data_IF_104015255254
#
_entry.id   IF_104015255254
#
_cell.length_a   1.000
_cell.length_b   1.000
_cell.length_c   1.000
_cell.angle_alpha   90.00
_cell.angle_beta   90.00
_cell.angle_gamma   90.00
#
_symmetry.space_group_name_H-M   'P 1'
#
loop_
_entity.id
_entity.type
_entity.pdbx_description
1 polymer ?
2 non-polymer ?
3 non-polymer ?
4 non-polymer ?
5 non-polymer ?
6 non-polymer ?
7 water ?
#
# COMPACT_ATOMS: atom_id res chain seq x y z
N UNK A 1 1.97 -19.83 17.15
CA UNK A 1 2.19 -19.81 15.71
C UNK A 1 1.06 -19.17 14.93
N UNK A 2 1.04 -17.84 14.93
CA UNK A 2 0.05 -17.07 14.20
C UNK A 2 0.60 -16.67 12.83
N UNK A 3 -0.12 -17.02 11.78
CA UNK A 3 0.30 -16.75 10.40
C UNK A 3 -0.77 -15.87 9.74
N UNK A 4 -0.54 -14.56 9.76
CA UNK A 4 -1.56 -13.62 9.30
C UNK A 4 -1.82 -13.77 7.81
N UNK A 5 -3.10 -13.74 7.44
CA UNK A 5 -3.53 -13.94 6.06
C UNK A 5 -3.68 -12.59 5.39
N UNK A 6 -2.81 -12.31 4.41
CA UNK A 6 -2.83 -11.06 3.65
C UNK A 6 -3.50 -11.27 2.29
N UNK A 7 -4.34 -10.30 1.90
CA UNK A 7 -4.97 -10.29 0.59
C UNK A 7 -4.78 -8.91 -0.03
N UNK A 8 -4.51 -8.89 -1.33
CA UNK A 8 -4.40 -7.66 -2.11
C UNK A 8 -5.52 -7.67 -3.15
N UNK A 9 -6.35 -6.62 -3.13
CA UNK A 9 -7.57 -6.56 -3.95
C UNK A 9 -7.46 -5.37 -4.89
N UNK A 10 -7.37 -5.65 -6.18
CA UNK A 10 -7.45 -4.62 -7.19
C UNK A 10 -8.90 -4.31 -7.54
N UNK A 11 -9.22 -3.03 -7.63
CA UNK A 11 -10.58 -2.58 -7.91
C UNK A 11 -10.55 -1.60 -9.09
N UNK A 12 -11.15 -1.99 -10.20
CA UNK A 12 -11.12 -1.18 -11.40
C UNK A 12 -9.87 -1.43 -12.22
N UNK A 13 -9.77 -0.68 -13.30
CA UNK A 13 -8.67 -0.83 -14.24
C UNK A 13 -7.29 -0.61 -13.67
N UNK A 14 -7.06 0.59 -13.16
CA UNK A 14 -5.74 0.89 -12.60
C UNK A 14 -5.36 -0.07 -11.48
N UNK A 15 -6.29 -0.32 -10.57
CA UNK A 15 -6.00 -1.23 -9.48
C UNK A 15 -5.61 -2.62 -9.95
N UNK A 16 -6.31 -3.14 -10.96
CA UNK A 16 -5.98 -4.47 -11.44
C UNK A 16 -4.72 -4.50 -12.29
N UNK A 17 -4.36 -3.39 -12.96
CA UNK A 17 -3.08 -3.29 -13.65
C UNK A 17 -1.93 -3.43 -12.65
N UNK A 18 -2.06 -2.72 -11.53
CA UNK A 18 -1.03 -2.78 -10.50
C UNK A 18 -0.91 -4.19 -9.94
N UNK A 19 -2.05 -4.87 -9.72
CA UNK A 19 -2.01 -6.23 -9.22
C UNK A 19 -1.35 -7.15 -10.23
N UNK A 20 -1.69 -7.01 -11.51
CA UNK A 20 -1.09 -7.85 -12.54
C UNK A 20 0.42 -7.71 -12.57
N UNK A 21 0.91 -6.47 -12.54
CA UNK A 21 2.35 -6.25 -12.58
C UNK A 21 3.01 -6.74 -11.29
N UNK A 22 2.29 -6.67 -10.16
CA UNK A 22 2.79 -7.27 -8.93
C UNK A 22 2.94 -8.78 -9.06
N UNK A 23 1.93 -9.43 -9.65
CA UNK A 23 1.96 -10.88 -9.77
C UNK A 23 3.13 -11.31 -10.65
N UNK A 24 3.45 -10.51 -11.67
CA UNK A 24 4.60 -10.83 -12.51
C UNK A 24 5.88 -10.93 -11.69
N UNK A 25 5.94 -10.25 -10.55
CA UNK A 25 7.05 -10.40 -9.62
C UNK A 25 6.85 -11.64 -8.77
N UNK A 26 7.80 -11.89 -7.87
CA UNK A 26 7.72 -13.05 -7.00
C UNK A 26 7.02 -12.78 -5.67
N UNK A 27 5.71 -12.97 -5.64
CA UNK A 27 4.89 -12.70 -4.47
C UNK A 27 4.19 -13.98 -4.04
N UNK A 28 4.66 -14.60 -2.97
CA UNK A 28 4.06 -15.80 -2.41
C UNK A 28 3.43 -15.49 -1.06
N UNK A 29 2.51 -16.36 -0.64
CA UNK A 29 1.81 -16.25 0.64
C UNK A 29 0.97 -14.97 0.73
N UNK A 30 0.69 -14.34 -0.40
CA UNK A 30 -0.30 -13.28 -0.49
C UNK A 30 -1.34 -13.70 -1.51
N UNK A 31 -2.61 -13.50 -1.19
CA UNK A 31 -3.70 -13.84 -2.09
C UNK A 31 -4.09 -12.60 -2.88
N UNK A 32 -4.18 -12.74 -4.19
CA UNK A 32 -4.56 -11.63 -5.06
C UNK A 32 -5.98 -11.82 -5.53
N UNK A 33 -6.77 -10.75 -5.48
CA UNK A 33 -8.16 -10.74 -5.91
C UNK A 33 -8.34 -9.59 -6.88
N UNK A 34 -8.99 -9.86 -8.02
CA UNK A 34 -9.28 -8.87 -9.04
C UNK A 34 -10.77 -8.60 -9.08
N UNK A 35 -11.17 -7.34 -8.97
CA UNK A 35 -12.58 -6.92 -8.96
C UNK A 35 -12.75 -5.87 -10.04
N UNK A 36 -13.63 -6.13 -11.00
CA UNK A 36 -13.91 -5.15 -12.02
C UNK A 36 -15.31 -5.33 -12.57
N UNK A 37 -15.87 -4.23 -13.10
CA UNK A 37 -17.07 -4.30 -13.94
C UNK A 37 -16.74 -4.77 -15.35
N UNK A 38 -15.59 -4.32 -15.87
CA UNK A 38 -15.11 -4.53 -17.24
C UNK A 38 -14.71 -5.97 -17.44
N UNK A 39 -15.58 -6.74 -18.09
CA UNK A 39 -15.30 -8.16 -18.30
C UNK A 39 -14.11 -8.41 -19.22
N UNK A 40 -13.94 -7.57 -20.24
CA UNK A 40 -12.77 -7.70 -21.12
C UNK A 40 -11.47 -7.64 -20.32
N UNK A 41 -11.29 -6.58 -19.53
CA UNK A 41 -10.07 -6.43 -18.75
C UNK A 41 -9.94 -7.55 -17.72
N UNK A 42 -11.04 -7.85 -17.02
CA UNK A 42 -10.98 -8.87 -15.98
C UNK A 42 -10.47 -10.20 -16.54
N UNK A 43 -10.88 -10.55 -17.76
CA UNK A 43 -10.46 -11.82 -18.33
C UNK A 43 -8.96 -11.90 -18.53
N UNK A 44 -8.28 -10.76 -18.60
CA UNK A 44 -6.83 -10.71 -18.73
C UNK A 44 -6.12 -10.59 -17.39
N UNK A 45 -6.85 -10.57 -16.28
CA UNK A 45 -6.23 -10.57 -14.97
C UNK A 45 -5.46 -11.86 -14.73
N UNK A 46 -4.35 -11.74 -14.00
CA UNK A 46 -3.55 -12.89 -13.62
C UNK A 46 -3.87 -13.37 -12.21
N UNK A 47 -4.85 -12.77 -11.55
CA UNK A 47 -5.17 -13.10 -10.18
C UNK A 47 -5.92 -14.43 -10.07
N UNK A 48 -5.63 -15.15 -8.97
CA UNK A 48 -6.29 -16.41 -8.68
C UNK A 48 -7.80 -16.27 -8.66
N UNK A 49 -8.29 -15.21 -8.05
CA UNK A 49 -9.71 -14.97 -7.83
C UNK A 49 -10.13 -13.74 -8.61
N UNK A 50 -11.18 -13.89 -9.41
CA UNK A 50 -11.74 -12.80 -10.20
C UNK A 50 -13.21 -12.64 -9.85
N UNK A 51 -13.63 -11.40 -9.64
CA UNK A 51 -15.00 -11.08 -9.27
C UNK A 51 -15.47 -10.03 -10.26
N UNK A 52 -16.35 -10.41 -11.17
CA UNK A 52 -17.02 -9.44 -12.03
C UNK A 52 -18.23 -8.89 -11.29
N UNK A 53 -18.23 -7.58 -11.05
CA UNK A 53 -19.31 -6.94 -10.30
C UNK A 53 -20.19 -6.15 -11.25
N UNK A 54 -21.47 -6.05 -10.89
CA UNK A 54 -22.40 -5.21 -11.62
C UNK A 54 -22.76 -5.68 -13.01
N UNK A 55 -22.74 -6.99 -13.27
CA UNK A 55 -22.98 -7.48 -14.61
C UNK A 55 -24.40 -7.11 -15.07
N UNK A 56 -25.38 -7.18 -14.18
CA UNK A 56 -26.73 -6.79 -14.57
C UNK A 56 -26.80 -5.30 -14.87
N UNK A 57 -25.98 -4.50 -14.19
CA UNK A 57 -26.05 -3.06 -14.30
C UNK A 57 -25.31 -2.54 -15.54
N UNK A 58 -24.12 -3.09 -15.83
CA UNK A 58 -23.29 -2.60 -16.92
C UNK A 58 -23.32 -3.48 -18.15
N UNK A 59 -23.98 -4.64 -18.10
CA UNK A 59 -23.97 -5.61 -19.18
C UNK A 59 -22.56 -6.11 -19.49
N UNK A 60 -21.65 -6.06 -18.52
CA UNK A 60 -20.30 -6.56 -18.69
C UNK A 60 -19.28 -5.49 -19.04
N UNK A 61 -19.73 -4.26 -19.26
CA UNK A 61 -18.84 -3.14 -19.55
C UNK A 61 -18.37 -2.52 -18.25
N UNK A 62 -17.45 -1.57 -18.39
CA UNK A 62 -17.05 -0.75 -17.27
C UNK A 62 -18.17 0.22 -16.88
N UNK A 63 -17.84 1.10 -15.94
CA UNK A 63 -18.77 2.06 -15.36
C UNK A 63 -18.89 3.35 -16.15
N UNK A 64 -18.19 3.49 -17.27
CA UNK A 64 -18.34 4.70 -18.07
C UNK A 64 -18.01 5.97 -17.33
N UNK A 65 -17.04 5.89 -16.42
CA UNK A 65 -16.57 7.01 -15.62
C UNK A 65 -17.60 7.53 -14.62
N UNK A 66 -18.63 6.73 -14.32
CA UNK A 66 -19.67 7.14 -13.37
C UNK A 66 -19.50 6.44 -12.04
N UNK A 67 -19.02 7.11 -10.99
CA UNK A 67 -18.79 6.41 -9.72
C UNK A 67 -20.04 5.80 -9.12
N UNK A 68 -21.20 6.38 -9.38
CA UNK A 68 -22.43 5.82 -8.83
C UNK A 68 -22.68 4.43 -9.39
N UNK A 69 -22.27 4.18 -10.63
CA UNK A 69 -22.39 2.83 -11.19
C UNK A 69 -21.40 1.88 -10.50
N UNK A 70 -20.18 2.34 -10.25
CA UNK A 70 -19.23 1.50 -9.54
C UNK A 70 -19.73 1.14 -8.15
N UNK A 71 -20.32 2.11 -7.44
CA UNK A 71 -20.81 1.86 -6.09
C UNK A 71 -21.96 0.86 -6.12
N UNK A 72 -22.93 1.10 -6.99
CA UNK A 72 -24.07 0.17 -7.08
C UNK A 72 -23.60 -1.21 -7.50
N UNK A 73 -22.62 -1.29 -8.40
CA UNK A 73 -22.11 -2.59 -8.84
C UNK A 73 -21.50 -3.38 -7.68
N UNK A 74 -20.74 -2.71 -6.82
CA UNK A 74 -20.17 -3.39 -5.68
C UNK A 74 -21.24 -3.83 -4.70
N UNK A 75 -22.27 -3.02 -4.54
CA UNK A 75 -23.37 -3.39 -3.66
C UNK A 75 -24.15 -4.57 -4.22
N UNK A 76 -24.39 -4.59 -5.54
CA UNK A 76 -25.07 -5.75 -6.16
C UNK A 76 -24.32 -7.04 -5.86
N UNK A 77 -22.98 -6.96 -5.71
CA UNK A 77 -22.13 -8.13 -5.56
C UNK A 77 -21.55 -8.25 -4.15
N UNK A 78 -22.17 -7.61 -3.16
CA UNK A 78 -21.64 -7.66 -1.80
C UNK A 78 -21.31 -9.08 -1.37
N UNK A 79 -22.21 -10.03 -1.64
CA UNK A 79 -21.99 -11.38 -1.13
C UNK A 79 -20.75 -12.02 -1.74
N UNK A 80 -20.52 -11.80 -3.04
CA UNK A 80 -19.35 -12.36 -3.69
C UNK A 80 -18.07 -11.71 -3.15
N UNK A 81 -18.16 -10.43 -2.80
CA UNK A 81 -17.00 -9.75 -2.22
C UNK A 81 -16.72 -10.27 -0.81
N UNK A 82 -17.76 -10.43 0.00
CA UNK A 82 -17.59 -11.03 1.32
C UNK A 82 -16.91 -12.40 1.21
N UNK A 83 -17.42 -13.24 0.30
CA UNK A 83 -16.87 -14.58 0.16
C UNK A 83 -15.38 -14.55 -0.17
N UNK A 84 -14.96 -13.60 -1.00
CA UNK A 84 -13.56 -13.58 -1.43
C UNK A 84 -12.66 -13.08 -0.31
N UNK A 85 -13.17 -12.23 0.57
CA UNK A 85 -12.36 -11.68 1.65
C UNK A 85 -12.27 -12.61 2.83
N UNK A 86 -13.20 -13.56 2.95
CA UNK A 86 -13.24 -14.45 4.10
C UNK A 86 -11.86 -15.00 4.43
N UNK A 87 -11.52 -14.90 5.72
CA UNK A 87 -10.28 -15.40 6.24
C UNK A 87 -9.19 -14.34 6.37
N UNK A 88 -9.37 -13.19 5.73
CA UNK A 88 -8.33 -12.16 5.72
C UNK A 88 -8.08 -11.61 7.11
N UNK A 89 -6.81 -11.48 7.45
CA UNK A 89 -6.40 -10.68 8.60
C UNK A 89 -6.01 -9.27 8.22
N UNK A 90 -5.55 -9.07 6.99
CA UNK A 90 -5.13 -7.77 6.49
C UNK A 90 -5.46 -7.73 5.01
N UNK A 91 -6.06 -6.63 4.57
CA UNK A 91 -6.49 -6.44 3.19
C UNK A 91 -5.91 -5.14 2.69
N UNK A 92 -5.21 -5.18 1.57
CA UNK A 92 -4.82 -4.00 0.81
C UNK A 92 -5.79 -3.82 -0.34
N UNK A 93 -6.48 -2.68 -0.38
CA UNK A 93 -7.42 -2.35 -1.46
C UNK A 93 -6.73 -1.31 -2.33
N UNK A 94 -6.46 -1.65 -3.59
CA UNK A 94 -5.71 -0.76 -4.47
C UNK A 94 -6.55 -0.42 -5.69
N UNK A 95 -6.53 0.87 -6.07
CA UNK A 95 -7.48 1.41 -7.02
C UNK A 95 -7.00 2.78 -7.51
N UNK A 96 -7.35 3.10 -8.75
CA UNK A 96 -7.14 4.42 -9.31
C UNK A 96 -8.39 5.27 -9.18
N UNK A 97 -8.30 6.34 -8.41
CA UNK A 97 -9.44 7.23 -8.22
C UNK A 97 -9.63 8.15 -9.42
N UNK A 98 -10.89 8.45 -9.71
CA UNK A 98 -11.25 9.36 -10.78
C UNK A 98 -12.11 8.73 -11.86
N UNK A 99 -12.09 7.41 -12.00
CA UNK A 99 -12.93 6.71 -12.93
C UNK A 99 -14.24 6.35 -12.27
N UNK A 100 -14.95 5.41 -12.90
CA UNK A 100 -16.20 4.99 -12.33
C UNK A 100 -16.13 3.81 -11.39
N UNK A 101 -15.37 2.78 -11.73
CA UNK A 101 -15.41 1.55 -10.93
C UNK A 101 -14.60 1.71 -9.64
N UNK A 102 -13.34 2.11 -9.75
CA UNK A 102 -12.53 2.39 -8.59
C UNK A 102 -13.15 3.38 -7.63
N UNK A 103 -13.47 4.57 -8.14
CA UNK A 103 -14.00 5.62 -7.29
C UNK A 103 -15.19 5.12 -6.49
N UNK A 104 -16.07 4.38 -7.13
CA UNK A 104 -17.33 3.98 -6.52
C UNK A 104 -17.27 2.66 -5.76
N UNK A 105 -16.59 1.67 -6.32
CA UNK A 105 -16.55 0.35 -5.71
C UNK A 105 -15.46 0.20 -4.66
N UNK A 106 -14.31 0.84 -4.82
CA UNK A 106 -13.25 0.61 -3.86
C UNK A 106 -13.65 0.96 -2.44
N UNK A 107 -14.39 2.04 -2.16
CA UNK A 107 -14.84 2.27 -0.78
C UNK A 107 -15.78 1.21 -0.26
N UNK A 108 -16.59 0.61 -1.12
CA UNK A 108 -17.48 -0.45 -0.66
C UNK A 108 -16.68 -1.70 -0.31
N UNK A 109 -15.70 -2.04 -1.15
CA UNK A 109 -14.85 -3.19 -0.88
C UNK A 109 -14.12 -3.00 0.44
N UNK A 110 -13.56 -1.80 0.65
CA UNK A 110 -12.83 -1.56 1.90
C UNK A 110 -13.76 -1.61 3.11
N UNK A 111 -14.97 -1.07 2.99
CA UNK A 111 -15.94 -1.15 4.08
C UNK A 111 -16.26 -2.60 4.43
N UNK A 112 -16.45 -3.46 3.43
CA UNK A 112 -16.74 -4.86 3.71
C UNK A 112 -15.58 -5.53 4.43
N UNK A 113 -14.34 -5.25 3.99
CA UNK A 113 -13.20 -5.88 4.64
C UNK A 113 -13.09 -5.45 6.09
N UNK A 114 -13.33 -4.17 6.36
CA UNK A 114 -13.22 -3.68 7.72
C UNK A 114 -14.35 -4.20 8.60
N UNK A 115 -15.55 -4.32 8.03
CA UNK A 115 -16.68 -4.91 8.74
C UNK A 115 -16.35 -6.32 9.24
N UNK A 116 -15.51 -7.04 8.50
CA UNK A 116 -15.16 -8.41 8.82
C UNK A 116 -13.94 -8.51 9.74
N UNK A 117 -13.48 -7.38 10.29
CA UNK A 117 -12.43 -7.39 11.29
C UNK A 117 -11.03 -7.33 10.73
N UNK A 118 -10.86 -7.25 9.42
CA UNK A 118 -9.54 -7.21 8.82
C UNK A 118 -8.95 -5.81 8.91
N UNK A 119 -7.64 -5.76 9.13
CA UNK A 119 -6.89 -4.53 9.01
C UNK A 119 -6.88 -4.12 7.53
N UNK A 120 -7.46 -2.96 7.23
CA UNK A 120 -7.79 -2.57 5.86
C UNK A 120 -6.99 -1.33 5.49
N UNK A 121 -6.10 -1.49 4.50
CA UNK A 121 -5.23 -0.42 4.03
C UNK A 121 -5.58 -0.11 2.58
N UNK A 122 -5.87 1.15 2.29
CA UNK A 122 -6.07 1.60 0.93
C UNK A 122 -4.80 2.15 0.32
N UNK A 123 -4.58 1.84 -0.95
CA UNK A 123 -3.43 2.36 -1.71
C UNK A 123 -4.00 2.83 -3.04
N UNK A 124 -4.15 4.13 -3.22
CA UNK A 124 -4.91 4.66 -4.35
C UNK A 124 -4.12 5.77 -5.01
N UNK A 125 -4.38 5.98 -6.29
CA UNK A 125 -3.82 7.09 -7.04
C UNK A 125 -4.86 8.20 -7.22
N UNK A 126 -4.35 9.49 -7.32
CA UNK A 126 -5.12 10.61 -7.83
C UNK A 126 -4.77 10.82 -9.30
N UNK A 127 -5.72 11.29 -10.12
CA UNK A 127 -5.45 11.43 -11.56
C UNK A 127 -4.40 12.51 -11.85
N UNK A 128 -3.79 12.38 -13.02
CA UNK A 128 -2.93 13.44 -13.54
C UNK A 128 -3.74 14.72 -13.72
N UNK A 129 -3.09 15.86 -13.51
CA UNK A 129 -3.74 17.12 -13.82
C UNK A 129 -4.14 17.20 -15.28
N UNK A 130 -3.39 16.57 -16.18
CA UNK A 130 -3.75 16.66 -17.60
C UNK A 130 -5.03 15.90 -17.92
N UNK A 131 -5.57 15.13 -16.98
CA UNK A 131 -6.86 14.48 -17.19
C UNK A 131 -8.03 15.42 -16.88
N UNK A 132 -7.78 16.59 -16.32
CA UNK A 132 -8.79 17.62 -16.19
C UNK A 132 -9.34 17.75 -14.78
N UNK A 133 -9.90 18.93 -14.53
CA UNK A 133 -10.39 19.29 -13.20
C UNK A 133 -11.57 18.42 -12.77
N UNK A 134 -12.43 18.04 -13.71
CA UNK A 134 -13.61 17.25 -13.34
C UNK A 134 -13.20 15.87 -12.84
N UNK A 135 -12.27 15.22 -13.55
CA UNK A 135 -11.76 13.94 -13.08
C UNK A 135 -11.12 14.08 -11.71
N UNK A 136 -10.41 15.19 -11.48
CA UNK A 136 -9.76 15.40 -10.19
C UNK A 136 -10.78 15.56 -9.08
N UNK A 137 -11.85 16.30 -9.34
CA UNK A 137 -12.91 16.48 -8.33
C UNK A 137 -13.59 15.15 -8.03
N UNK A 138 -13.89 14.38 -9.07
CA UNK A 138 -14.49 13.06 -8.85
C UNK A 138 -13.55 12.16 -8.06
N UNK A 139 -12.25 12.20 -8.35
CA UNK A 139 -11.29 11.41 -7.60
C UNK A 139 -11.20 11.86 -6.14
N UNK A 140 -11.32 13.18 -5.90
CA UNK A 140 -11.23 13.68 -4.54
C UNK A 140 -12.36 13.16 -3.68
N UNK A 141 -13.57 13.05 -4.25
CA UNK A 141 -14.67 12.45 -3.50
C UNK A 141 -14.39 10.99 -3.20
N UNK A 142 -13.76 10.28 -4.15
CA UNK A 142 -13.37 8.90 -3.90
C UNK A 142 -12.39 8.79 -2.75
N UNK A 143 -11.39 9.67 -2.71
CA UNK A 143 -10.42 9.64 -1.64
C UNK A 143 -11.10 9.82 -0.29
N UNK A 144 -12.00 10.80 -0.19
CA UNK A 144 -12.71 11.02 1.05
C UNK A 144 -13.52 9.79 1.45
N UNK A 145 -14.20 9.16 0.49
CA UNK A 145 -14.94 7.95 0.81
C UNK A 145 -14.03 6.83 1.26
N UNK A 146 -12.84 6.70 0.63
CA UNK A 146 -11.89 5.70 1.08
C UNK A 146 -11.44 5.97 2.51
N UNK A 147 -11.11 7.22 2.82
CA UNK A 147 -10.71 7.58 4.18
C UNK A 147 -11.70 7.06 5.21
N UNK A 148 -12.99 7.22 4.93
CA UNK A 148 -14.03 6.81 5.88
C UNK A 148 -14.25 5.31 5.92
N UNK A 149 -13.63 4.55 5.01
CA UNK A 149 -13.86 3.13 4.90
C UNK A 149 -12.65 2.28 5.28
N UNK A 150 -11.46 2.87 5.41
CA UNK A 150 -10.25 2.10 5.67
C UNK A 150 -9.71 2.37 7.08
N UNK A 151 -8.80 1.51 7.50
CA UNK A 151 -7.99 1.81 8.68
C UNK A 151 -6.94 2.85 8.38
N UNK A 152 -6.20 2.67 7.29
CA UNK A 152 -5.13 3.59 6.89
C UNK A 152 -5.15 3.73 5.38
N UNK A 153 -4.76 4.93 4.90
CA UNK A 153 -4.82 5.26 3.48
C UNK A 153 -3.50 5.81 2.98
N UNK A 154 -3.02 5.27 1.87
CA UNK A 154 -1.83 5.79 1.16
C UNK A 154 -2.31 6.36 -0.16
N UNK A 155 -2.04 7.63 -0.41
CA UNK A 155 -2.48 8.30 -1.62
C UNK A 155 -1.26 8.65 -2.46
N UNK A 156 -1.28 8.22 -3.71
CA UNK A 156 -0.21 8.49 -4.68
C UNK A 156 -0.73 9.45 -5.75
N UNK A 157 -0.45 10.74 -5.68
CA UNK A 157 -0.86 11.63 -6.77
C UNK A 157 -0.07 11.28 -8.03
N UNK A 158 -0.78 10.95 -9.11
CA UNK A 158 -0.08 10.58 -10.33
C UNK A 158 0.81 11.70 -10.84
N UNK A 159 0.46 12.95 -10.57
CA UNK A 159 1.33 14.07 -10.97
C UNK A 159 2.75 13.91 -10.44
N UNK A 160 2.94 13.19 -9.32
CA UNK A 160 4.30 13.02 -8.80
C UNK A 160 5.16 12.19 -9.73
N UNK A 161 4.55 11.35 -10.57
CA UNK A 161 5.34 10.60 -11.55
C UNK A 161 6.03 11.54 -12.53
N UNK A 162 5.46 12.71 -12.79
CA UNK A 162 6.08 13.69 -13.67
C UNK A 162 7.32 14.29 -13.03
N UNK A 163 7.57 14.03 -11.76
CA UNK A 163 8.77 14.54 -11.11
C UNK A 163 9.94 13.56 -11.22
N UNK A 164 9.73 12.34 -11.69
CA UNK A 164 10.77 11.33 -11.71
C UNK A 164 11.05 10.78 -13.11
N UNK A 165 10.48 11.39 -14.15
CA UNK A 165 10.72 10.96 -15.52
C UNK A 165 11.46 12.08 -16.27
N UNK A 166 12.16 11.69 -17.33
CA UNK A 166 12.57 12.67 -18.35
C UNK A 166 11.56 12.58 -19.49
N UNK A 167 11.81 13.35 -20.57
CA UNK A 167 10.81 13.48 -21.62
C UNK A 167 10.61 12.19 -22.39
N UNK A 168 11.53 11.22 -22.26
CA UNK A 168 11.41 9.97 -23.00
C UNK A 168 11.04 8.77 -22.16
N UNK A 169 11.02 8.88 -20.83
CA UNK A 169 10.74 7.73 -19.98
C UNK A 169 9.42 7.07 -20.41
N UNK A 170 9.43 5.80 -20.79
CA UNK A 170 8.17 5.15 -21.19
C UNK A 170 7.11 5.21 -20.10
N UNK A 171 5.86 5.35 -20.52
CA UNK A 171 4.76 5.44 -19.56
C UNK A 171 4.73 4.21 -18.67
N UNK A 172 4.94 3.03 -19.23
CA UNK A 172 4.88 1.81 -18.42
C UNK A 172 5.98 1.78 -17.37
N UNK A 173 7.16 2.33 -17.68
CA UNK A 173 8.22 2.39 -16.67
C UNK A 173 7.83 3.30 -15.53
N UNK A 174 7.18 4.43 -15.84
CA UNK A 174 6.72 5.32 -14.77
C UNK A 174 5.67 4.63 -13.91
N UNK A 175 4.74 3.92 -14.53
CA UNK A 175 3.73 3.21 -13.76
C UNK A 175 4.35 2.20 -12.79
N UNK A 176 5.45 1.57 -13.19
CA UNK A 176 6.08 0.59 -12.30
C UNK A 176 6.59 1.25 -11.02
N UNK A 177 6.96 2.53 -11.10
CA UNK A 177 7.39 3.22 -9.88
C UNK A 177 6.23 3.40 -8.91
N UNK A 178 5.05 3.72 -9.42
CA UNK A 178 3.87 3.78 -8.55
C UNK A 178 3.53 2.40 -8.01
N UNK A 179 3.62 1.37 -8.84
CA UNK A 179 3.36 0.01 -8.37
C UNK A 179 4.22 -0.33 -7.15
N UNK A 180 5.46 0.18 -7.12
CA UNK A 180 6.39 -0.25 -6.07
C UNK A 180 5.96 0.24 -4.70
N UNK A 181 5.17 1.31 -4.63
CA UNK A 181 4.64 1.73 -3.33
C UNK A 181 3.84 0.59 -2.72
N UNK A 182 2.96 -0.01 -3.51
CA UNK A 182 2.16 -1.12 -3.01
C UNK A 182 3.02 -2.35 -2.78
N UNK A 183 3.84 -2.72 -3.77
CA UNK A 183 4.64 -3.94 -3.66
C UNK A 183 5.49 -3.93 -2.39
N UNK A 184 6.19 -2.83 -2.12
CA UNK A 184 7.09 -2.82 -0.98
C UNK A 184 6.34 -2.80 0.35
N UNK A 185 5.16 -2.17 0.40
CA UNK A 185 4.37 -2.22 1.60
C UNK A 185 3.88 -3.62 1.91
N UNK A 186 3.40 -4.33 0.88
CA UNK A 186 2.92 -5.69 1.10
C UNK A 186 4.06 -6.62 1.43
N UNK A 187 5.15 -6.53 0.67
CA UNK A 187 6.31 -7.38 0.94
C UNK A 187 6.89 -7.12 2.32
N UNK A 188 6.90 -5.85 2.75
CA UNK A 188 7.44 -5.53 4.05
C UNK A 188 6.68 -6.19 5.18
N UNK A 189 5.34 -6.16 5.13
CA UNK A 189 4.54 -6.82 6.15
C UNK A 189 4.74 -8.32 6.09
N UNK A 190 4.78 -8.90 4.88
CA UNK A 190 5.05 -10.33 4.76
C UNK A 190 6.36 -10.70 5.44
N UNK A 191 7.42 -9.93 5.20
CA UNK A 191 8.69 -10.19 5.85
C UNK A 191 8.57 -10.10 7.36
N UNK A 192 7.88 -9.07 7.84
CA UNK A 192 7.71 -8.89 9.28
C UNK A 192 7.01 -10.08 9.92
N UNK A 193 6.03 -10.66 9.22
CA UNK A 193 5.30 -11.79 9.79
C UNK A 193 6.14 -13.06 9.78
N UNK A 194 6.93 -13.27 8.73
CA UNK A 194 7.61 -14.54 8.52
C UNK A 194 8.93 -14.66 9.25
N UNK A 195 9.59 -13.54 9.53
CA UNK A 195 10.95 -13.55 10.05
C UNK A 195 10.89 -13.24 11.53
N UNK A 196 11.69 -13.98 12.31
CA UNK A 196 11.83 -13.69 13.74
C UNK A 196 12.99 -12.72 13.93
N UNK A 197 12.70 -11.59 14.55
CA UNK A 197 13.73 -10.58 14.78
C UNK A 197 14.39 -10.68 16.14
N UNK A 198 15.63 -10.18 16.22
CA UNK A 198 16.33 -10.12 17.49
C UNK A 198 15.58 -9.23 18.47
N UNK A 199 14.99 -8.16 17.98
CA UNK A 199 13.89 -7.46 18.65
C UNK A 199 12.69 -7.66 17.74
N UNK A 200 11.83 -8.61 18.11
CA UNK A 200 10.79 -9.12 17.20
C UNK A 200 9.56 -8.23 17.24
N UNK A 201 9.08 -7.84 16.07
CA UNK A 201 7.78 -7.19 15.90
C UNK A 201 6.85 -8.20 15.24
N UNK A 202 5.56 -8.00 15.37
CA UNK A 202 4.63 -8.95 14.74
C UNK A 202 3.35 -8.22 14.34
N UNK A 203 2.38 -9.01 13.86
CA UNK A 203 1.18 -8.40 13.28
C UNK A 203 0.40 -7.58 14.29
N UNK A 204 0.50 -7.90 15.58
CA UNK A 204 -0.16 -7.08 16.60
C UNK A 204 0.44 -5.67 16.67
N UNK A 205 1.75 -5.55 16.46
CA UNK A 205 2.35 -4.22 16.36
C UNK A 205 1.85 -3.48 15.14
N UNK A 206 1.72 -4.17 14.00
CA UNK A 206 1.17 -3.54 12.81
C UNK A 206 -0.24 -3.02 13.09
N UNK A 207 -1.05 -3.86 13.74
CA UNK A 207 -2.42 -3.45 14.08
C UNK A 207 -2.43 -2.20 14.95
N UNK A 208 -1.56 -2.15 15.95
CA UNK A 208 -1.55 -0.99 16.84
C UNK A 208 -1.21 0.29 16.07
N UNK A 209 -0.23 0.21 15.18
CA UNK A 209 0.19 1.41 14.46
C UNK A 209 -0.79 1.79 13.35
N UNK A 210 -1.50 0.82 12.74
CA UNK A 210 -2.29 1.12 11.54
C UNK A 210 -3.80 1.10 11.72
N UNK A 211 -4.32 0.52 12.80
CA UNK A 211 -5.78 0.42 12.98
C UNK A 211 -6.38 1.80 13.24
N UNK A 212 -7.34 2.20 12.40
CA UNK A 212 -8.06 3.45 12.58
C UNK A 212 -7.12 4.64 12.78
N UNK A 213 -6.24 4.88 11.78
CA UNK A 213 -5.20 5.89 11.94
C UNK A 213 -5.06 6.87 10.77
N UNK A 214 -5.99 6.89 9.82
CA UNK A 214 -5.98 7.91 8.78
C UNK A 214 -4.94 7.75 7.69
N UNK A 215 -4.09 8.76 7.49
CA UNK A 215 -3.09 8.70 6.43
C UNK A 215 -1.88 7.88 6.89
N UNK A 216 -1.20 7.27 5.93
CA UNK A 216 -0.08 6.39 6.24
C UNK A 216 1.02 6.54 5.19
N UNK A 217 2.24 6.22 5.63
CA UNK A 217 3.43 6.12 4.80
C UNK A 217 4.03 4.75 5.03
N UNK A 218 4.47 4.10 3.96
CA UNK A 218 5.09 2.76 4.00
C UNK A 218 6.30 2.82 3.09
N UNK A 219 7.50 2.90 3.68
CA UNK A 219 8.71 3.09 2.91
C UNK A 219 9.82 2.14 3.32
N UNK A 220 10.79 1.99 2.40
CA UNK A 220 11.95 1.14 2.59
C UNK A 220 13.18 1.83 2.04
N UNK A 221 14.29 1.72 2.76
CA UNK A 221 15.56 2.26 2.31
C UNK A 221 16.67 1.24 2.44
N UNK A 222 17.51 1.16 1.40
CA UNK A 222 18.64 0.26 1.36
C UNK A 222 19.90 1.05 1.08
N UNK A 223 20.94 0.87 1.91
CA UNK A 223 22.20 1.58 1.73
C UNK A 223 23.35 0.71 2.22
N UNK A 224 24.56 1.09 1.83
CA UNK A 224 25.78 0.42 2.24
C UNK A 224 26.82 1.49 2.54
N UNK A 225 28.00 1.05 2.96
CA UNK A 225 29.10 1.98 3.14
C UNK A 225 28.92 2.90 4.33
N UNK A 226 29.66 4.00 4.29
CA UNK A 226 29.62 4.96 5.40
C UNK A 226 28.27 5.67 5.44
N UNK A 227 27.81 5.94 6.66
CA UNK A 227 26.52 6.59 6.90
C UNK A 227 25.35 5.78 6.35
N UNK A 228 25.54 4.47 6.18
CA UNK A 228 24.49 3.63 5.62
C UNK A 228 23.19 3.74 6.40
N UNK A 229 23.26 3.77 7.73
CA UNK A 229 22.03 3.77 8.53
C UNK A 229 21.24 5.06 8.31
N UNK A 230 21.93 6.21 8.35
CA UNK A 230 21.25 7.48 8.12
C UNK A 230 20.68 7.53 6.71
N UNK A 231 21.46 7.08 5.71
CA UNK A 231 21.02 7.17 4.32
C UNK A 231 19.81 6.28 4.06
N UNK A 232 19.80 5.07 4.63
CA UNK A 232 18.66 4.18 4.44
C UNK A 232 17.41 4.71 5.13
N UNK A 233 17.57 5.28 6.33
CA UNK A 233 16.42 5.85 7.02
C UNK A 233 15.86 7.04 6.26
N UNK A 234 16.74 7.90 5.73
CA UNK A 234 16.27 9.00 4.90
C UNK A 234 15.52 8.50 3.69
N UNK A 235 16.03 7.46 3.03
CA UNK A 235 15.34 6.91 1.86
C UNK A 235 13.97 6.38 2.26
N UNK A 236 13.87 5.72 3.41
CA UNK A 236 12.60 5.08 3.77
C UNK A 236 11.50 6.09 4.03
N UNK A 237 11.83 7.32 4.43
CA UNK A 237 10.82 8.32 4.75
C UNK A 237 10.68 9.39 3.68
N UNK A 238 11.43 9.30 2.58
CA UNK A 238 11.45 10.37 1.60
C UNK A 238 11.06 9.95 0.19
N UNK A 239 9.90 9.30 0.03
CA UNK A 239 9.43 8.95 -1.31
C UNK A 239 8.96 10.19 -2.04
N UNK A 240 9.42 10.44 -3.27
CA UNK A 240 8.87 11.56 -4.04
C UNK A 240 7.43 11.35 -4.50
N UNK A 241 6.81 10.21 -4.20
CA UNK A 241 5.54 9.86 -4.80
C UNK A 241 4.34 9.94 -3.84
N UNK A 242 4.56 10.28 -2.59
CA UNK A 242 3.46 10.23 -1.64
C UNK A 242 2.90 11.62 -1.37
N UNK A 243 1.62 11.64 -1.02
CA UNK A 243 0.94 12.86 -0.65
C UNK A 243 1.15 13.20 0.83
N UNK A 244 1.24 12.18 1.68
CA UNK A 244 1.43 12.35 3.11
C UNK A 244 2.91 12.20 3.42
N UNK A 245 3.56 13.29 3.80
CA UNK A 245 4.91 13.22 4.29
C UNK A 245 4.93 12.77 5.76
N UNK A 246 6.12 12.48 6.27
CA UNK A 246 6.25 11.94 7.62
C UNK A 246 6.12 13.00 8.71
N UNK A 247 6.05 14.27 8.34
CA UNK A 247 6.04 15.35 9.32
C UNK A 247 4.77 15.27 10.16
N UNK A 248 4.93 15.19 11.48
CA UNK A 248 3.79 15.12 12.38
C UNK A 248 3.29 13.73 12.70
N UNK A 249 3.98 12.68 12.25
CA UNK A 249 3.51 11.32 12.47
C UNK A 249 3.33 11.03 13.97
N UNK A 250 2.19 10.42 14.31
CA UNK A 250 1.88 10.08 15.70
C UNK A 250 2.10 8.60 16.02
N UNK A 251 2.30 7.77 15.01
CA UNK A 251 2.71 6.39 15.23
C UNK A 251 3.73 5.97 14.21
N UNK A 252 4.72 5.18 14.62
CA UNK A 252 5.77 4.71 13.71
C UNK A 252 6.10 3.28 14.08
N UNK A 253 6.10 2.40 13.09
CA UNK A 253 6.68 1.06 13.20
C UNK A 253 7.91 1.05 12.32
N UNK A 254 9.05 0.70 12.91
CA UNK A 254 10.34 0.85 12.25
C UNK A 254 11.18 -0.38 12.50
N UNK A 255 11.78 -0.91 11.45
CA UNK A 255 12.67 -2.04 11.59
C UNK A 255 13.96 -1.77 10.85
N UNK A 256 15.06 -2.24 11.40
CA UNK A 256 16.35 -2.18 10.74
C UNK A 256 16.86 -3.60 10.60
N UNK A 257 17.19 -3.99 9.37
CA UNK A 257 17.82 -5.26 9.09
C UNK A 257 19.25 -5.02 8.60
N UNK A 258 20.19 -5.79 9.15
CA UNK A 258 21.56 -5.75 8.70
C UNK A 258 22.24 -7.04 9.10
N UNK A 259 23.51 -7.14 8.72
CA UNK A 259 24.32 -8.29 9.08
C UNK A 259 24.82 -8.19 10.52
N UNK A 260 25.75 -9.08 10.84
CA UNK A 260 26.33 -9.09 12.18
C UNK A 260 27.07 -7.80 12.51
N UNK A 261 27.34 -6.95 11.52
CA UNK A 261 28.04 -5.69 11.78
C UNK A 261 27.11 -4.55 12.21
N UNK A 262 25.79 -4.77 12.19
CA UNK A 262 24.86 -3.75 12.63
C UNK A 262 25.21 -3.27 14.02
N UNK A 263 25.49 -1.98 14.15
CA UNK A 263 25.95 -1.44 15.43
C UNK A 263 24.79 -0.78 16.19
N UNK A 264 24.91 -0.75 17.52
CA UNK A 264 23.95 -0.01 18.33
C UNK A 264 23.92 1.46 17.94
N UNK A 265 25.09 2.06 17.71
CA UNK A 265 25.12 3.47 17.37
C UNK A 265 24.34 3.75 16.09
N UNK A 266 24.46 2.89 15.09
CA UNK A 266 23.78 3.24 13.84
C UNK A 266 22.28 2.97 13.94
N UNK A 267 21.86 2.03 14.78
CA UNK A 267 20.44 1.92 15.10
C UNK A 267 19.90 3.20 15.71
N UNK A 268 20.66 3.82 16.64
CA UNK A 268 20.23 5.10 17.17
C UNK A 268 20.16 6.16 16.08
N UNK A 269 21.16 6.23 15.22
CA UNK A 269 21.16 7.24 14.16
C UNK A 269 19.92 7.14 13.27
N UNK A 270 19.54 5.91 12.91
CA UNK A 270 18.39 5.74 12.03
C UNK A 270 17.10 6.14 12.73
N UNK A 271 16.92 5.70 13.98
CA UNK A 271 15.74 6.08 14.74
C UNK A 271 15.65 7.59 14.93
N UNK A 272 16.79 8.24 15.16
CA UNK A 272 16.75 9.69 15.32
C UNK A 272 16.32 10.40 14.04
N UNK A 273 16.74 9.87 12.88
CA UNK A 273 16.29 10.46 11.62
C UNK A 273 14.77 10.46 11.55
N UNK A 274 14.14 9.38 12.01
CA UNK A 274 12.69 9.25 11.92
C UNK A 274 12.01 10.08 13.00
N UNK A 275 12.53 10.05 14.22
CA UNK A 275 11.96 10.85 15.30
C UNK A 275 11.95 12.33 14.96
N UNK A 276 13.07 12.84 14.43
CA UNK A 276 13.19 14.27 14.17
C UNK A 276 12.06 14.81 13.32
N UNK A 277 11.33 13.94 12.62
CA UNK A 277 10.18 14.34 11.82
C UNK A 277 8.86 14.10 12.55
N UNK A 278 8.72 12.97 13.24
CA UNK A 278 7.47 12.60 13.87
C UNK A 278 7.15 13.52 15.05
N UNK A 279 5.91 13.40 15.54
CA UNK A 279 5.50 14.11 16.74
C UNK A 279 6.32 13.65 17.94
N UNK A 280 6.51 14.55 18.90
CA UNK A 280 7.33 14.21 20.06
C UNK A 280 6.69 13.10 20.89
N UNK A 281 5.35 12.99 20.86
CA UNK A 281 4.64 11.93 21.57
C UNK A 281 4.30 10.76 20.64
N UNK A 282 5.12 10.53 19.62
CA UNK A 282 4.86 9.44 18.69
C UNK A 282 4.94 8.10 19.42
N UNK A 283 4.07 7.18 19.04
CA UNK A 283 4.15 5.80 19.49
C UNK A 283 5.09 5.07 18.54
N UNK A 284 6.34 4.85 18.98
CA UNK A 284 7.35 4.23 18.14
C UNK A 284 7.57 2.78 18.56
N UNK A 285 7.40 1.86 17.63
CA UNK A 285 7.69 0.46 17.83
C UNK A 285 8.90 0.12 16.96
N UNK A 286 10.04 -0.11 17.60
CA UNK A 286 11.32 -0.31 16.92
C UNK A 286 11.74 -1.78 16.98
N UNK A 287 12.10 -2.34 15.82
CA UNK A 287 12.60 -3.69 15.76
C UNK A 287 13.93 -3.79 15.02
N UNK A 288 14.57 -4.95 15.16
CA UNK A 288 15.86 -5.21 14.56
C UNK A 288 15.93 -6.68 14.15
N UNK A 289 16.48 -6.91 12.96
CA UNK A 289 16.77 -8.25 12.46
C UNK A 289 18.24 -8.33 12.11
N UNK A 290 18.88 -9.42 12.51
CA UNK A 290 20.26 -9.72 12.13
C UNK A 290 20.21 -10.84 11.12
N UNK A 291 20.55 -10.52 9.88
CA UNK A 291 20.62 -11.49 8.78
C UNK A 291 22.07 -11.70 8.44
N UNK A 292 22.74 -12.71 9.03
CA UNK A 292 24.18 -12.87 8.78
C UNK A 292 24.50 -13.16 7.32
N UNK A 293 23.49 -13.51 6.51
CA UNK A 293 23.71 -13.64 5.08
C UNK A 293 24.08 -12.29 4.46
N UNK A 294 23.61 -11.20 5.05
CA UNK A 294 23.98 -9.87 4.58
C UNK A 294 25.43 -9.58 4.96
N UNK A 295 26.02 -8.63 4.23
CA UNK A 295 27.37 -8.18 4.52
C UNK A 295 27.34 -6.71 4.95
N UNK A 296 27.50 -5.78 4.01
CA UNK A 296 27.54 -4.36 4.29
C UNK A 296 26.21 -3.66 4.03
N UNK A 297 25.20 -4.37 3.54
CA UNK A 297 23.92 -3.75 3.26
C UNK A 297 23.07 -3.63 4.53
N UNK A 298 22.30 -2.55 4.60
CA UNK A 298 21.37 -2.31 5.69
C UNK A 298 20.05 -1.86 5.10
N UNK A 299 18.95 -2.35 5.67
CA UNK A 299 17.62 -2.08 5.16
C UNK A 299 16.79 -1.49 6.29
N UNK A 300 16.24 -0.30 6.07
CA UNK A 300 15.38 0.38 7.03
C UNK A 300 13.98 0.47 6.44
N UNK A 301 12.99 0.00 7.19
CA UNK A 301 11.60 0.00 6.77
C UNK A 301 10.77 0.76 7.79
N UNK A 302 9.82 1.56 7.31
CA UNK A 302 9.07 2.49 8.14
C UNK A 302 7.60 2.47 7.76
N UNK A 303 6.74 2.29 8.76
CA UNK A 303 5.32 2.61 8.67
C UNK A 303 5.07 3.80 9.57
N UNK A 304 4.52 4.88 9.02
CA UNK A 304 4.17 6.07 9.79
C UNK A 304 2.72 6.44 9.59
N UNK A 305 2.03 6.75 10.68
CA UNK A 305 0.60 7.03 10.66
C UNK A 305 0.25 8.14 11.64
N UNK A 306 -0.99 8.60 11.57
CA UNK A 306 -1.53 9.48 12.59
C UNK A 306 -1.22 10.95 12.41
N UNK A 307 -1.98 11.63 11.57
CA UNK A 307 -1.78 13.05 11.31
C UNK A 307 -3.07 13.82 11.56
X LIG B 1 -12.15 2.56 -13.58
X LIG B 1 -11.82 1.19 -14.08
X LIG B 1 -13.46 3.11 -14.10
X LIG B 1 -12.01 2.58 -12.08
X LIG B 1 -10.98 3.61 -14.09
X LIG B 1 -9.38 3.35 -14.20
X LIG B 1 -9.06 2.71 -15.50
X LIG B 1 -8.91 2.58 -13.02
X LIG B 1 -8.83 4.86 -14.20
X LIG B 1 -9.03 5.67 -13.07
X LIG B 1 -7.76 6.52 -12.92
X LIG B 1 -6.65 5.68 -12.53
X LIG B 1 -7.30 7.25 -14.19
X LIG B 1 -8.00 8.47 -14.32
X LIG B 1 -5.81 7.40 -13.99
X LIG B 1 -5.48 8.60 -13.26
X LIG B 1 -5.40 6.23 -13.11
X LIG B 1 -4.81 5.02 -13.68
X LIG B 1 -5.46 4.08 -14.45
X LIG B 1 -4.62 3.04 -14.72
X LIG B 1 -3.43 3.32 -14.13
X LIG B 1 -2.14 2.63 -13.99
X LIG B 1 -1.88 1.56 -14.52
X LIG B 1 -1.17 3.26 -13.26
X LIG B 1 -1.40 4.43 -12.65
X LIG B 1 -0.37 4.99 -11.94
X LIG B 1 -2.56 5.12 -12.72
X LIG B 1 -3.61 4.58 -13.42
X LIG B 1 -8.05 7.27 -12.18
X LIG B 1 -7.51 6.72 -15.12
X LIG B 1 -8.34 8.55 -15.22
X LIG B 1 -5.30 7.45 -14.97
X LIG B 1 -4.71 9.02 -13.67
X LIG B 1 -4.64 6.72 -12.49
X LIG B 1 -6.50 4.15 -14.78
X LIG B 1 -0.23 2.82 -13.17
X LIG B 1 -0.52 5.85 -11.48
X LIG B 1 0.52 4.53 -11.87
X LIG C 1 -1.18 1.71 -6.52
X LIG C 1 -0.26 2.00 -9.33
X LIG C 1 -3.82 2.30 -9.22
X LIG C 1 -2.55 2.14 -10.06
X LIG C 1 -3.41 1.90 -7.80
X LIG C 1 -1.42 2.00 -9.06
X LIG C 1 -1.96 1.86 -7.73
X LIG C 1 -1.75 1.83 -5.74
X LIG C 1 -0.46 2.36 -6.51
X LIG C 1 -0.80 0.81 -6.49
X LIG C 1 -4.11 3.22 -9.24
X LIG C 1 -4.50 1.71 -9.55
X LIG C 1 -2.61 1.34 -10.62
X LIG C 1 -2.42 2.92 -10.61
X LIG C 1 -3.75 2.56 -7.17
X LIG C 1 -3.77 1.02 -7.59
X LIG D 1 8.73 -10.84 13.19
X LIG E 1 11.77 -7.06 13.91
X LIG E 1 10.98 -7.99 13.11
X LIG E 1 10.45 -8.93 13.59
X LIG E 1 10.88 -7.72 11.62
X LIG E 1 7.59 -1.19 7.35
X LIG E 1 8.19 -1.45 8.57
X LIG E 1 8.79 -2.67 8.80
X LIG E 1 10.35 -6.54 11.15
X LIG E 1 11.31 -8.69 10.73
X LIG E 1 11.24 -8.47 9.36
X LIG E 1 10.71 -7.28 8.89
X LIG E 1 10.26 -6.31 9.78
X LIG E 1 9.44 -4.99 8.01
X LIG E 1 8.77 -3.64 7.80
X LIG E 1 8.18 -3.38 6.58
X LIG E 1 7.59 -2.15 6.35
X LIG E 1 11.82 -9.85 11.21
X LIG E 1 9.91 -5.59 12.01
X LIG E 1 9.73 -5.09 9.37
X LIG E 1 6.81 -1.84 4.78
X LIG E 1 12.14 -6.38 13.53
X LIG E 1 11.85 -7.18 14.76
X LIG E 1 7.21 -0.36 7.19
X LIG E 1 8.19 -0.79 9.23
X LIG E 1 9.19 -2.85 9.62
X LIG E 1 11.56 -9.11 8.77
X LIG E 1 10.66 -7.13 7.97
X LIG E 1 10.25 -5.05 7.49
X LIG E 1 8.83 -5.70 7.74
X LIG E 1 8.18 -4.04 5.92
X LIG F 1 -7.31 -0.63 -17.44
X LIG F 1 -8.51 -1.43 -17.54
X LIG F 1 -7.62 0.81 -17.06
X LIG F 1 -6.66 1.28 -16.09
X LIG F 1 -6.78 -0.66 -18.39
X LIG F 1 -6.65 -1.08 -16.68
X LIG F 1 -8.27 -2.35 -17.72
X LIG F 1 -8.63 0.87 -16.64
X LIG F 1 -7.59 1.43 -17.95
X LIG F 1 -6.86 2.20 -15.86
#
# INVERSE_FOLDING_TARGET
GHMATLKVIGVGGGGNNAVNRMIDHGMNNVEFIAINTDGQALNLSKAESKIQIGEKLTRGLGAGANPEIGKKAAEESREQIEDAIQGADMVFVTSGMGGGTGTGAAPVVAKIAKEMGALTVGVVTRPFSFEGRKRQTQAAAGVEAMKAAVDTLIVIPNDRLLDIVDKSTPMMEAFKEADNVLRQGVQGISDLIAVSGEVNLDFADVKTIMSNQGSALMGIGVSSGENRAVEAAKKAISSPLLETSIVGAQGVLMNITGGESLSLFEAQEAADIVQDAADEDVNMIFGTVINPELQDEIVVTVIATGF
GDP PB O1B O2B O3B O3A PA O1A O2A O5' C5' C4' O4' C3' O3' C2' O2' C1' N9 C8 N7 C5 C6 O6 N1 C2 N2 N3 C4 H4' H3' HO3' H2' HO2' H1' H8 HN1 HN21 HN22
MB3 CAA OAB CAC CAD CAE CAF NAG HAA HAAA HAAB HAC HACA HAD HADA HAE HAEA
K K
OM8 N C O C1 C10 C11 C12 C13 C2 C3 C4 C5 C6 C7 C8 C9 F F1 O1 CL HN2 HN3 H101 H111 H121 H31 H41 H61 H62 H81
EDO C1 O1 C2 O2 H11 H12 HO1 H21 H22 HO2
#
